data_IF_728944997626
#
_entry.id   IF_728944997626
#
_cell.length_a   1.000
_cell.length_b   1.000
_cell.length_c   1.000
_cell.angle_alpha   90.00
_cell.angle_beta   90.00
_cell.angle_gamma   90.00
#
_symmetry.space_group_name_H-M   'P 1'
#
loop_
_entity.id
_entity.type
_entity.pdbx_description
1 polymer ?
#
# COMPACT_ATOMS: atom_id res chain seq x y z
N UNK A 1 -8.08 1.82 23.56
CA UNK A 1 -8.90 1.78 22.44
C UNK A 1 -9.09 2.88 21.66
N UNK A 2 -8.91 4.14 21.84
CA UNK A 2 -9.15 5.47 21.68
C UNK A 2 -7.94 6.05 20.94
N UNK A 3 -6.65 5.72 20.93
CA UNK A 3 -5.55 5.96 20.81
C UNK A 3 -5.08 4.55 19.39
N UNK A 4 -5.66 3.73 19.08
CA UNK A 4 -5.81 3.02 18.01
C UNK A 4 -6.61 3.29 16.85
N UNK A 5 -7.87 3.77 17.27
CA UNK A 5 -8.74 4.78 16.46
C UNK A 5 -8.05 5.81 15.71
N UNK A 6 -6.97 6.89 16.31
CA UNK A 6 -6.74 7.77 16.10
C UNK A 6 -5.51 7.36 15.17
N UNK A 7 -4.85 6.49 15.14
CA UNK A 7 -3.27 5.93 14.64
C UNK A 7 -4.04 5.19 13.28
N UNK A 8 -4.91 4.40 12.91
CA UNK A 8 -5.78 3.43 12.00
C UNK A 8 -6.38 4.98 10.97
N UNK A 9 -7.25 5.85 11.67
CA UNK A 9 -7.35 6.66 10.92
C UNK A 9 -6.64 7.54 10.05
N UNK A 10 -5.35 7.96 11.00
CA UNK A 10 -4.11 8.87 9.90
C UNK A 10 -3.33 7.91 8.99
N UNK A 11 -3.35 6.35 9.22
CA UNK A 11 -2.58 5.18 8.24
C UNK A 11 -3.93 5.83 7.31
N UNK A 12 -4.76 5.32 7.22
CA UNK A 12 -5.87 5.18 6.32
C UNK A 12 -5.73 6.86 5.16
N UNK A 13 -5.84 8.03 6.03
CA UNK A 13 -6.39 8.81 5.55
C UNK A 13 -4.38 9.77 4.88
N UNK A 14 -3.68 9.07 5.57
CA UNK A 14 -2.13 9.10 4.57
C UNK A 14 -2.41 8.12 3.15
N UNK A 15 -2.48 6.79 3.35
CA UNK A 15 -3.15 5.99 2.09
C UNK A 15 -3.66 6.67 0.80
N UNK A 16 -4.87 7.30 1.84
CA UNK A 16 -5.92 7.63 0.46
C UNK A 16 -4.82 8.67 -0.34
N UNK A 17 -4.57 9.73 0.79
CA UNK A 17 -4.41 11.46 -0.55
C UNK A 17 -2.82 10.79 -0.85
N UNK A 18 -2.19 9.43 -0.35
CA UNK A 18 -0.99 9.47 -1.32
C UNK A 18 -1.22 8.60 -2.46
N UNK A 19 -2.38 8.22 -2.58
CA UNK A 19 -2.75 7.36 -3.80
C UNK A 19 -3.48 8.69 -4.81
N UNK A 20 -4.41 8.91 -3.76
CA UNK A 20 -5.42 10.20 -5.06
C UNK A 20 -3.71 11.61 -5.49
N UNK A 21 -2.89 11.69 -4.90
CA UNK A 21 -1.53 12.69 -5.89
C UNK A 21 -0.98 11.60 -6.78
N UNK A 22 -0.66 10.56 -6.30
CA UNK A 22 0.12 9.57 -7.07
C UNK A 22 -0.72 8.85 -8.39
N UNK A 23 -2.12 8.84 -8.65
CA UNK A 23 -3.11 8.47 -9.83
C UNK A 23 -3.45 9.74 -9.87
N UNK A 24 -3.32 11.43 -9.77
CA UNK A 24 -4.11 12.68 -10.56
C UNK A 24 -3.64 12.58 -11.76
N UNK A 25 -4.59 13.12 -12.70
CA UNK A 25 -4.11 13.18 -14.00
C UNK A 25 -2.64 14.32 -14.02
N UNK A 26 -2.65 15.10 -13.16
CA UNK A 26 -1.07 16.02 -13.89
C UNK A 26 -0.29 15.30 -13.54
N UNK A 27 0.24 13.93 -12.58
CA UNK A 27 1.14 13.10 -12.23
C UNK A 27 1.23 12.15 -13.70
N UNK A 28 0.18 12.06 -13.91
CA UNK A 28 -0.68 10.92 -14.77
C UNK A 28 0.42 11.78 -16.64
N UNK A 29 0.37 13.04 -16.71
CA UNK A 29 0.52 13.87 -17.78
C UNK A 29 2.45 14.19 -17.55
N UNK A 30 2.46 14.71 -16.45
CA UNK A 30 3.59 15.27 -16.37
C UNK A 30 5.07 13.57 -16.86
N UNK A 31 4.68 12.46 -16.64
CA UNK A 31 5.02 11.47 -16.80
C UNK A 31 4.59 10.07 -17.50
N UNK A 32 4.11 10.31 -18.83
CA UNK A 32 3.42 9.04 -19.23
C UNK A 32 3.90 7.22 -19.31
N UNK A 33 5.36 7.54 -18.88
CA UNK A 33 6.28 6.26 -18.23
C UNK A 33 5.75 5.29 -17.20
N UNK A 34 5.54 6.41 -16.27
CA UNK A 34 5.12 6.46 -15.10
C UNK A 34 3.88 5.20 -14.93
N UNK A 35 2.44 5.44 -15.50
CA UNK A 35 1.46 4.91 -15.18
C UNK A 35 1.59 3.30 -15.72
N UNK A 36 2.34 3.03 -16.99
CA UNK A 36 3.14 1.80 -17.63
C UNK A 36 3.84 1.20 -16.62
N UNK A 37 4.90 1.82 -15.72
CA UNK A 37 5.13 1.27 -14.58
C UNK A 37 4.85 1.07 -13.42
N UNK A 38 3.53 1.83 -12.67
CA UNK A 38 3.03 1.74 -11.86
C UNK A 38 2.01 0.72 -11.45
N UNK A 39 1.31 0.16 -12.80
CA UNK A 39 0.54 -1.24 -12.85
C UNK A 39 1.50 -2.41 -12.57
N UNK A 40 2.75 -2.32 -12.76
CA UNK A 40 3.88 -3.82 -12.52
C UNK A 40 4.54 -3.71 -11.13
N UNK A 41 4.47 -2.46 -11.05
CA UNK A 41 4.73 -2.11 -9.21
C UNK A 41 3.90 -2.28 -8.39
N UNK A 42 2.77 -1.96 -8.50
CA UNK A 42 1.64 -2.17 -7.71
C UNK A 42 1.17 -3.43 -7.62
N UNK A 43 1.10 -4.67 -8.60
CA UNK A 43 1.74 -5.75 -8.67
C UNK A 43 2.32 -6.40 -7.77
N UNK A 44 3.69 -5.95 -8.06
CA UNK A 44 4.63 -6.66 -7.43
C UNK A 44 4.32 -6.17 -5.91
N UNK A 45 4.48 -5.11 -5.49
CA UNK A 45 4.46 -4.61 -4.25
C UNK A 45 3.07 -5.76 -3.61
N UNK A 46 1.82 -5.65 -4.03
CA UNK A 46 0.89 -6.56 -4.02
C UNK A 46 1.31 -8.04 -3.56
N UNK A 47 2.10 -8.11 -4.53
CA UNK A 47 2.86 -10.03 -4.61
C UNK A 47 3.61 -9.87 -2.81
N UNK A 48 4.40 -8.86 -2.76
CA UNK A 48 5.24 -8.57 -1.36
C UNK A 48 4.76 -8.61 -0.50
N UNK A 49 3.84 -7.66 -0.19
CA UNK A 49 2.96 -7.91 1.02
C UNK A 49 1.84 -8.65 1.34
N UNK A 50 1.48 -9.47 0.20
CA UNK A 50 0.57 -10.74 0.35
C UNK A 50 1.29 -11.95 1.31
N UNK A 51 3.01 -11.96 0.40
CA UNK A 51 3.64 -13.09 0.83
C UNK A 51 4.63 -12.72 2.20
N UNK A 52 4.20 -11.35 2.69
CA UNK A 52 4.73 -11.02 3.91
C UNK A 52 3.76 -10.89 5.00
N UNK A 53 2.26 -11.20 4.58
CA UNK A 53 0.98 -11.36 5.44
C UNK A 53 1.03 -13.13 5.89
N UNK A 54 1.25 -13.59 4.72
CA UNK A 54 1.69 -15.13 4.99
C UNK A 54 2.87 -15.95 5.43
N UNK A 55 3.68 -15.12 5.49
CA UNK A 55 5.27 -15.68 6.68
C UNK A 55 4.45 -14.82 7.44
N UNK A 56 4.22 -13.70 7.85
CA UNK A 56 3.83 -13.19 9.35
C UNK A 56 2.87 -14.36 9.99
N UNK A 57 2.10 -14.76 9.38
CA UNK A 57 1.00 -15.82 10.07
C UNK A 57 1.73 -17.27 10.03
N UNK A 58 2.89 -17.60 9.14
CA UNK A 58 3.42 -19.10 9.35
C UNK A 58 4.29 -18.88 10.68
N UNK A 59 4.65 -18.06 10.93
CA UNK A 59 5.80 -18.05 12.10
C UNK A 59 4.94 -18.20 13.24
N UNK A 60 4.07 -17.10 13.43
CA UNK A 60 2.69 -17.32 14.23
C UNK A 60 2.09 -17.95 14.34
N UNK A 61 1.93 -19.11 13.84
CA UNK A 61 1.73 -20.32 13.71
C UNK A 61 2.55 -21.81 14.74
N UNK A 62 3.86 -21.48 14.17
CA UNK A 62 4.67 -22.03 14.78
C UNK A 62 5.62 -21.64 16.41
N UNK A 63 4.85 -20.63 16.53
CA UNK A 63 5.58 -20.19 18.22
C UNK A 63 3.97 -19.67 18.76
N UNK A 64 3.00 -19.26 18.14
CA UNK A 64 2.15 -19.75 19.47
C UNK A 64 1.60 -20.81 20.20
#
# INVERSE_FOLDING_TARGET
MWMYIVVISLIVIGLIATLWVGMSQENSKSNPKYEKKTKANIIMLSVIYGLSIVAFVAIWMIFD
#
